data_IF_823854136547
#
_entry.id   IF_823854136547
#
_cell.length_a   1.000
_cell.length_b   1.000
_cell.length_c   1.000
_cell.angle_alpha   90.00
_cell.angle_beta   90.00
_cell.angle_gamma   90.00
#
_symmetry.space_group_name_H-M   'P 1'
#
loop_
_entity.id
_entity.type
_entity.pdbx_description
1 polymer ?
#
# COMPACT_ATOMS: atom_id res chain seq x y z
N UNK A 1 13.77 -24.50 1.89
CA UNK A 1 14.84 -23.49 1.55
C UNK A 1 14.67 -22.05 2.01
N UNK A 2 16.00 -21.87 2.28
CA UNK A 2 16.63 -20.93 3.77
C UNK A 2 16.51 -19.03 3.13
N UNK A 3 16.47 -18.44 3.97
CA UNK A 3 16.38 -17.01 3.23
C UNK A 3 17.64 -16.73 2.27
N UNK A 4 18.85 -17.48 3.19
CA UNK A 4 20.07 -16.99 2.08
C UNK A 4 20.17 -17.50 1.04
N UNK A 5 19.18 -19.32 0.73
CA UNK A 5 19.36 -19.81 -0.74
C UNK A 5 18.61 -19.02 -1.82
N UNK A 6 17.42 -18.24 -1.15
CA UNK A 6 16.25 -17.70 -1.91
C UNK A 6 17.46 -15.91 -2.36
N UNK A 7 18.26 -15.65 -1.59
CA UNK A 7 18.84 -14.28 -2.03
C UNK A 7 20.62 -14.74 -3.01
N UNK A 8 20.42 -16.00 -2.87
CA UNK A 8 21.42 -16.23 -3.80
C UNK A 8 20.55 -16.54 -4.97
N UNK A 9 19.60 -16.82 -5.38
CA UNK A 9 18.87 -17.22 -6.23
C UNK A 9 18.48 -16.21 -6.95
N UNK A 10 17.89 -15.32 -6.29
CA UNK A 10 17.28 -13.84 -7.07
C UNK A 10 18.70 -13.48 -7.77
N UNK A 11 19.87 -13.72 -6.99
CA UNK A 11 21.31 -12.42 -7.36
C UNK A 11 21.02 -13.57 -9.48
N UNK A 12 21.01 -14.71 -9.19
CA UNK A 12 21.07 -15.25 -10.72
C UNK A 12 20.15 -15.03 -11.08
N UNK A 13 19.11 -14.23 -11.22
CA UNK A 13 18.09 -14.12 -11.96
C UNK A 13 18.61 -12.80 -13.60
N UNK A 14 17.85 -12.85 -14.50
CA UNK A 14 17.71 -11.83 -15.43
C UNK A 14 16.79 -11.18 -15.26
N UNK A 15 17.37 -9.79 -15.97
CA UNK A 15 16.61 -8.41 -15.23
C UNK A 15 14.87 -8.67 -15.73
N UNK A 16 14.78 -9.40 -16.45
CA UNK A 16 13.56 -9.77 -16.75
C UNK A 16 12.25 -10.70 -15.56
N UNK A 17 13.31 -11.44 -15.01
CA UNK A 17 12.74 -12.49 -13.88
C UNK A 17 13.05 -11.84 -12.94
N UNK A 18 13.68 -11.13 -12.25
CA UNK A 18 13.90 -9.99 -11.71
C UNK A 18 12.61 -9.43 -11.15
N UNK A 19 12.13 -8.38 -12.60
CA UNK A 19 11.15 -7.49 -12.72
C UNK A 19 9.99 -7.95 -12.57
N UNK A 20 9.65 -9.41 -12.70
CA UNK A 20 8.43 -10.21 -12.34
C UNK A 20 8.62 -10.30 -10.91
N UNK A 21 9.52 -11.28 -10.51
CA UNK A 21 9.92 -11.48 -9.55
C UNK A 21 9.08 -9.83 -8.10
N UNK A 22 9.91 -8.95 -8.44
CA UNK A 22 9.83 -8.00 -7.84
C UNK A 22 8.38 -7.27 -8.01
N UNK A 23 7.39 -7.21 -8.88
CA UNK A 23 5.46 -7.33 -8.68
C UNK A 23 5.14 -8.24 -8.49
N UNK A 24 5.69 -9.60 -8.38
CA UNK A 24 5.20 -10.80 -7.67
C UNK A 24 5.12 -10.16 -6.16
N UNK A 25 6.40 -9.97 -5.34
CA UNK A 25 6.53 -9.57 -3.99
C UNK A 25 5.47 -7.74 -3.75
N UNK A 26 5.30 -7.42 -4.72
CA UNK A 26 4.34 -5.90 -4.59
C UNK A 26 3.36 -6.18 -4.00
N UNK A 27 2.55 -7.36 -5.17
CA UNK A 27 1.41 -7.92 -4.91
C UNK A 27 0.76 -8.61 -3.31
N UNK A 28 2.37 -9.32 -2.96
CA UNK A 28 1.91 -10.08 -1.84
C UNK A 28 1.79 -8.82 -0.50
N UNK A 29 2.45 -8.14 -0.60
CA UNK A 29 2.51 -6.88 0.37
C UNK A 29 1.81 -5.93 0.59
N UNK A 30 1.12 -5.30 -0.78
CA UNK A 30 -0.55 -5.14 -0.88
C UNK A 30 -1.56 -5.84 -0.22
N UNK A 31 -1.37 -7.24 -0.33
CA UNK A 31 -2.44 -7.61 0.03
C UNK A 31 -2.47 -7.93 1.68
N UNK A 32 -1.34 -7.85 1.98
CA UNK A 32 -1.20 -7.66 3.89
C UNK A 32 -1.51 -6.36 4.59
N UNK A 33 -1.04 -5.26 3.56
CA UNK A 33 -1.59 -3.53 3.52
C UNK A 33 -2.75 -3.81 3.61
N UNK A 34 -3.77 -4.38 2.79
CA UNK A 34 -5.19 -4.42 2.37
C UNK A 34 -6.04 -4.71 3.87
N UNK A 35 -5.34 -5.92 4.02
CA UNK A 35 -5.84 -6.59 5.31
C UNK A 35 -5.28 -5.64 6.33
N UNK A 36 -4.85 -5.17 6.93
CA UNK A 36 -4.48 -3.93 7.71
C UNK A 36 -5.12 -2.75 7.79
N UNK A 37 -5.27 -2.33 6.71
CA UNK A 37 -6.33 -1.32 6.59
C UNK A 37 -7.50 -1.60 6.90
N UNK A 38 -8.51 -2.71 6.66
CA UNK A 38 -9.45 -3.17 6.77
C UNK A 38 -9.53 -3.37 8.53
N UNK A 39 -8.68 -3.73 9.24
CA UNK A 39 -8.69 -3.99 10.76
C UNK A 39 -8.14 -2.83 11.33
N UNK A 40 -7.76 -1.65 10.63
CA UNK A 40 -7.36 -0.63 11.33
C UNK A 40 -8.71 0.30 11.22
N UNK A 41 -9.13 0.34 10.18
CA UNK A 41 -10.91 1.09 9.92
C UNK A 41 -11.68 0.36 10.93
N UNK A 42 -11.87 -0.99 10.69
CA UNK A 42 -12.96 -2.15 11.78
C UNK A 42 -12.37 -1.47 13.46
N UNK A 43 -11.30 -1.29 13.77
CA UNK A 43 -11.27 -0.95 15.24
C UNK A 43 -11.45 0.87 15.58
N UNK A 44 -11.79 1.32 14.45
CA UNK A 44 -11.39 2.47 14.60
C UNK A 44 -10.54 3.56 14.61
N UNK A 45 -8.95 3.30 14.45
CA UNK A 45 -8.02 3.67 14.73
C UNK A 45 -7.83 4.41 13.60
N UNK A 46 -8.52 4.46 12.39
CA UNK A 46 -8.44 5.92 11.39
C UNK A 46 -9.27 6.50 11.54
N UNK A 47 -10.65 6.96 12.52
CA UNK A 47 -11.47 7.60 12.97
C UNK A 47 -11.19 9.25 12.72
N UNK A 48 -9.94 9.35 13.19
CA UNK A 48 -9.54 10.71 12.66
C UNK A 48 -9.09 11.53 11.91
N UNK A 49 -9.34 10.58 10.58
CA UNK A 49 -9.22 11.37 9.18
C UNK A 49 -10.14 11.38 8.67
N UNK A 50 -11.68 10.72 9.48
CA UNK A 50 -12.88 11.26 8.99
C UNK A 50 -13.01 12.50 9.80
N UNK A 51 -12.74 12.62 11.34
CA UNK A 51 -12.84 13.82 11.97
C UNK A 51 -12.18 15.05 11.29
N UNK A 52 -10.75 15.06 10.53
CA UNK A 52 -10.09 15.91 10.13
C UNK A 52 -10.83 16.37 8.63
N UNK A 53 -11.43 15.42 7.66
CA UNK A 53 -11.82 15.66 6.37
C UNK A 53 -13.30 16.62 7.48
N UNK A 54 -14.24 16.32 8.19
CA UNK A 54 -15.19 16.73 8.42
C UNK A 54 -15.28 18.61 9.19
N UNK A 55 -13.73 18.65 9.83
CA UNK A 55 -13.41 19.67 10.08
C UNK A 55 -13.12 20.92 9.21
N UNK A 56 -12.30 20.40 8.13
CA UNK A 56 -11.83 20.88 6.89
C UNK A 56 -13.20 21.08 5.96
N UNK A 57 -13.73 20.26 5.70
CA UNK A 57 -15.34 20.79 5.67
C UNK A 57 -16.12 21.94 5.87
N UNK A 58 -15.94 22.04 6.93
CA UNK A 58 -16.76 22.87 7.83
C UNK A 58 -16.05 24.35 7.29
N UNK A 59 -14.61 23.86 7.70
CA UNK A 59 -13.87 25.00 6.98
C UNK A 59 -13.71 26.01 5.96
N UNK A 60 -14.40 25.38 4.86
CA UNK A 60 -13.96 25.62 3.65
C UNK A 60 -13.35 25.74 3.03
N UNK A 61 -12.00 24.59 3.14
CA UNK A 61 -10.49 24.15 2.92
C UNK A 61 -10.42 23.08 2.05
N UNK A 62 -11.64 22.65 1.16
CA UNK A 62 -11.60 20.99 0.77
C UNK A 62 -11.45 22.10 -0.78
N UNK A 63 -10.28 21.09 -1.20
CA UNK A 63 -10.34 21.09 -2.91
C UNK A 63 -10.86 20.25 -3.73
N UNK A 64 -11.78 20.57 -4.52
CA UNK A 64 -12.31 19.79 -5.81
C UNK A 64 -11.24 18.48 -6.35
N UNK A 65 -11.85 17.45 -6.39
CA UNK A 65 -10.95 16.22 -7.09
C UNK A 65 -10.45 16.54 -8.43
N UNK A 66 -8.82 16.67 -8.40
CA UNK A 66 -7.90 17.20 -9.67
C UNK A 66 -8.79 16.05 -11.08
N UNK A 67 -9.25 17.24 -11.96
CA UNK A 67 -9.95 16.41 -13.31
C UNK A 67 -8.77 16.03 -14.03
N UNK A 68 -8.85 14.61 -14.25
CA UNK A 68 -8.00 13.85 -15.29
C UNK A 68 -7.56 14.75 -16.43
N UNK A 69 -6.90 15.52 -16.58
CA UNK A 69 -5.97 15.90 -17.73
C UNK A 69 -5.54 14.64 -18.85
#
# INVERSE_FOLDING_TARGET
>A
MSLAEIKRAVRQLSPRELAELSAFILEEDNAVWDEQIERDAASGKLDFLFQEADHERQAGKLRDWPEHE
#
